data_IF_548823295355
#
_entry.id   IF_548823295355
#
_cell.length_a   1.000
_cell.length_b   1.000
_cell.length_c   1.000
_cell.angle_alpha   90.00
_cell.angle_beta   90.00
_cell.angle_gamma   90.00
#
_symmetry.space_group_name_H-M   'P 1'
#
loop_
_entity.id
_entity.type
_entity.pdbx_description
1 polymer ?
#
# COMPACT_ATOMS: atom_id res chain seq x y z
N UNK A 1 13.34 -9.90 1.45
CA UNK A 1 12.12 -9.42 1.21
C UNK A 1 11.70 -10.26 -0.09
N UNK A 2 9.46 -9.89 0.41
CA UNK A 2 8.77 -10.68 -0.03
C UNK A 2 8.30 -9.82 -0.99
N UNK A 3 7.17 -10.11 -2.20
CA UNK A 3 6.46 -9.41 -2.68
C UNK A 3 4.74 -9.90 -1.83
N UNK A 4 4.40 -8.46 -1.67
CA UNK A 4 2.83 -8.99 -0.71
C UNK A 4 1.70 -7.92 -1.93
N UNK A 5 0.33 -8.66 -1.67
CA UNK A 5 -0.66 -7.30 -2.90
C UNK A 5 -1.74 -7.53 -1.85
N UNK A 6 -1.92 -6.04 -1.28
CA UNK A 6 -3.30 -5.73 -1.06
C UNK A 6 -4.14 -4.88 -1.61
N UNK A 7 -5.70 -5.29 -1.36
CA UNK A 7 -6.82 -4.38 -1.76
C UNK A 7 -7.06 -3.18 -1.08
N UNK A 8 -6.89 -2.14 -1.72
CA UNK A 8 -6.96 -0.94 -0.74
C UNK A 8 -8.14 0.16 -1.34
N UNK A 9 -8.58 0.59 -0.06
CA UNK A 9 -9.83 2.38 -0.52
C UNK A 9 -9.42 3.35 -1.39
N UNK A 10 -8.12 3.57 -2.19
CA UNK A 10 -7.45 4.53 -2.41
C UNK A 10 -7.97 4.85 -4.48
N UNK A 11 -9.13 6.30 -4.13
CA UNK A 11 -9.55 6.81 -5.01
C UNK A 11 -9.01 6.99 -6.27
N UNK A 12 -7.84 8.16 -6.00
CA UNK A 12 -7.31 8.90 -6.63
C UNK A 12 -5.59 9.19 -6.64
N UNK A 13 -4.99 10.23 -7.33
CA UNK A 13 -3.21 10.14 -7.07
C UNK A 13 -3.28 10.54 -6.20
N UNK A 14 -3.98 11.48 -5.57
CA UNK A 14 -3.99 12.37 -3.98
C UNK A 14 -3.92 10.98 -3.47
N UNK A 15 -4.96 9.90 -2.83
CA UNK A 15 -5.03 9.25 -2.24
C UNK A 15 -3.51 8.42 -2.06
N UNK A 16 -3.22 8.26 -3.03
CA UNK A 16 -1.72 7.16 -3.52
C UNK A 16 -0.58 8.33 -2.70
N UNK A 17 -0.85 9.75 -3.05
CA UNK A 17 0.28 10.15 -2.63
C UNK A 17 0.76 10.24 -1.29
N UNK A 18 -0.80 10.38 -0.63
CA UNK A 18 -1.25 10.02 1.24
C UNK A 18 -0.61 8.76 1.59
N UNK A 19 -0.50 7.62 1.14
CA UNK A 19 -0.32 6.29 1.49
C UNK A 19 1.29 6.39 0.75
N UNK A 20 1.89 6.98 0.09
CA UNK A 20 3.08 7.03 0.24
C UNK A 20 3.97 7.74 0.67
N UNK A 21 3.33 8.80 1.59
CA UNK A 21 4.34 9.52 2.54
C UNK A 21 4.76 8.70 3.96
N UNK A 22 3.40 7.51 4.31
CA UNK A 22 3.93 6.83 5.40
C UNK A 22 4.75 5.47 5.04
N UNK A 23 4.34 5.03 3.34
CA UNK A 23 5.28 3.84 3.19
C UNK A 23 6.37 4.30 3.18
N UNK A 24 7.14 5.60 2.73
CA UNK A 24 8.53 6.00 1.79
C UNK A 24 9.54 6.22 3.22
N UNK A 25 8.59 6.42 4.52
CA UNK A 25 9.43 6.48 5.81
C UNK A 25 9.98 5.09 6.08
N UNK A 26 10.00 3.95 5.47
CA UNK A 26 9.79 2.43 5.83
C UNK A 26 10.41 1.66 4.56
N UNK A 27 9.96 1.73 3.66
CA UNK A 27 10.11 1.51 2.66
C UNK A 27 10.81 2.12 1.30
N UNK A 28 11.66 1.47 0.36
CA UNK A 28 11.87 2.48 -0.87
C UNK A 28 10.61 2.81 -2.06
N UNK A 29 10.68 4.24 -2.63
CA UNK A 29 9.13 4.71 -3.22
C UNK A 29 9.14 3.24 -4.64
N UNK A 30 10.76 2.71 -5.25
CA UNK A 30 10.61 2.13 -6.46
C UNK A 30 9.99 0.49 -5.67
N UNK A 31 9.85 0.24 -4.21
CA UNK A 31 9.54 -0.92 -3.93
C UNK A 31 8.08 -1.11 -3.61
N UNK A 32 7.62 -0.16 -3.81
CA UNK A 32 5.93 0.01 -4.26
C UNK A 32 5.00 0.49 -5.03
N UNK A 33 3.98 0.21 -5.52
CA UNK A 33 3.11 0.96 -6.14
C UNK A 33 1.11 0.50 -6.11
N UNK A 34 0.42 1.65 -5.93
CA UNK A 34 -1.12 1.35 -5.94
C UNK A 34 -1.47 1.28 -6.99
N UNK A 35 -2.05 0.30 -7.73
CA UNK A 35 -2.61 0.25 -9.16
C UNK A 35 -4.15 0.85 -9.29
N UNK A 36 -4.72 2.06 -9.54
CA UNK A 36 -5.98 2.43 -9.29
C UNK A 36 -6.87 2.18 -11.05
N UNK A 37 -6.26 1.57 -11.52
CA UNK A 37 -7.14 1.08 -12.86
C UNK A 37 -7.77 0.05 -12.11
N UNK A 38 -7.61 -1.01 -11.14
CA UNK A 38 -8.25 -2.70 -10.76
C UNK A 38 -9.36 -1.90 -10.11
N UNK A 39 -10.84 -2.40 -9.86
CA UNK A 39 -11.93 -2.29 -8.70
C UNK A 39 -11.06 -2.49 -7.60
N UNK A 40 -10.47 -3.25 -7.14
CA UNK A 40 -9.58 -3.29 -5.83
C UNK A 40 -8.69 -2.28 -5.18
N UNK A 41 -8.54 -1.63 -6.50
CA UNK A 41 -7.39 -0.59 -6.24
C UNK A 41 -5.66 -1.10 -5.10
N UNK A 42 -5.01 -2.23 -6.39
CA UNK A 42 -4.35 -3.12 -5.66
C UNK A 42 -2.78 -2.07 -5.47
N UNK A 43 -2.20 -2.41 -3.94
CA UNK A 43 -1.06 -2.09 -2.90
C UNK A 43 -0.15 -3.65 -3.83
N UNK A 44 1.10 -3.07 -4.83
CA UNK A 44 1.85 -4.35 -4.83
C UNK A 44 3.19 -3.75 -3.78
N UNK A 45 3.48 -4.13 -2.56
CA UNK A 45 5.02 -4.02 -2.09
C UNK A 45 5.86 -5.03 -1.81
N UNK A 46 6.97 -4.78 -1.96
CA UNK A 46 7.85 -5.55 -1.75
C UNK A 46 8.91 -5.26 -0.63
N UNK A 47 9.01 -5.95 0.54
CA UNK A 47 9.81 -5.70 1.91
C UNK A 47 10.33 -6.72 2.97
N UNK A 48 10.66 -6.18 3.81
CA UNK A 48 10.59 -7.16 4.61
C UNK A 48 9.63 -7.52 6.27
N UNK A 49 8.55 -6.58 6.06
CA UNK A 49 7.40 -5.91 6.22
C UNK A 49 6.78 -7.41 6.60
N UNK A 50 6.02 -7.26 8.04
CA UNK A 50 4.90 -8.39 7.89
C UNK A 50 3.70 -7.80 7.51
N UNK A 51 2.55 -8.23 6.83
CA UNK A 51 1.20 -8.02 6.06
C UNK A 51 0.80 -7.02 7.38
N UNK A 52 0.73 -8.05 8.55
CA UNK A 52 0.24 -6.52 9.79
C UNK A 52 0.75 -4.87 9.47
N UNK A 53 1.92 -4.57 9.47
CA UNK A 53 2.78 -3.87 9.43
C UNK A 53 2.07 -2.85 8.22
N UNK A 54 2.02 -3.87 7.36
CA UNK A 54 1.55 -2.90 5.74
C UNK A 54 0.48 -2.10 5.94
N UNK A 55 -1.05 -3.14 6.52
CA UNK A 55 -1.85 -2.38 7.07
C UNK A 55 -1.98 -1.51 7.91
N UNK A 56 -0.98 -1.63 8.77
CA UNK A 56 -0.97 -0.65 9.49
C UNK A 56 -0.96 0.73 9.01
N UNK A 57 0.28 0.76 8.30
CA UNK A 57 0.96 2.33 7.46
C UNK A 57 -0.35 2.53 6.73
N UNK A 58 -1.11 1.96 5.92
CA UNK A 58 -1.50 2.45 4.82
C UNK A 58 -3.38 2.79 5.70
N UNK A 59 -3.79 2.59 7.12
CA UNK A 59 -4.33 2.97 7.94
C UNK A 59 -4.01 4.49 8.65
N UNK A 60 -2.63 4.17 9.16
CA UNK A 60 -2.10 5.26 9.79
C UNK A 60 -2.29 6.96 8.69
N UNK A 61 -2.39 6.25 7.51
CA UNK A 61 -2.33 7.20 5.70
C UNK A 61 -4.72 7.78 6.37
N UNK A 62 -5.22 6.97 6.96
CA UNK A 62 -6.04 7.20 6.52
C UNK A 62 -6.87 6.10 5.86
N UNK A 63 -6.74 5.48 5.16
CA UNK A 63 -7.10 4.21 4.25
C UNK A 63 -7.34 2.87 4.69
N UNK A 64 -7.76 2.12 4.23
CA UNK A 64 -7.86 0.35 4.74
C UNK A 64 -7.07 -0.23 3.53
N UNK A 65 -6.51 -1.41 4.03
CA UNK A 65 -6.05 -2.27 3.05
C UNK A 65 -6.46 -3.84 3.81
N UNK A 66 -6.39 -4.40 2.72
CA UNK A 66 -6.78 -6.04 3.25
C UNK A 66 -5.70 -7.09 2.01
N UNK A 67 -5.23 -7.98 2.52
CA UNK A 67 -4.31 -8.62 1.92
C UNK A 67 -5.14 -9.87 1.14
N UNK A 68 -4.34 -9.74 -0.36
CA UNK A 68 -5.10 -10.59 -1.26
C UNK A 68 -3.76 -11.69 -1.42
N UNK A 69 -4.58 -12.88 -1.50
CA UNK A 69 -3.99 -14.12 -2.00
C UNK A 69 -2.47 -13.98 -2.77
#
# INVERSE_FOLDING_TARGET
MKTSKFKTTAKCGGCVAKIGETLDKVVARDQWNIDLSTPDRVLTITSDLSDDRVIELVKEAGFKAEKLG
#
